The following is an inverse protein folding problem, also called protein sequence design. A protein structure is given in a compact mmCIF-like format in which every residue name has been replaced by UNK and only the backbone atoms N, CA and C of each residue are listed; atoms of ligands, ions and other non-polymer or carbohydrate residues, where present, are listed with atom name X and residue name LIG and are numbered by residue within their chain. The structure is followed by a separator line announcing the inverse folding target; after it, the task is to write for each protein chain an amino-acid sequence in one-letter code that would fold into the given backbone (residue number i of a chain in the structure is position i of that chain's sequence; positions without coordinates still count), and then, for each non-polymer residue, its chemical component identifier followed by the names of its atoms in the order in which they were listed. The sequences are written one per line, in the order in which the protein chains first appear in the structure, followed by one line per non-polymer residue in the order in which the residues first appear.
data_IF_333749657558
#
_entry.id   IF_333749657558
#
_cell.length_a   1.000
_cell.length_b   1.000
_cell.length_c   1.000
_cell.angle_alpha   90.00
_cell.angle_beta   90.00
_cell.angle_gamma   90.00
#
_symmetry.space_group_name_H-M   'P 1'
#
loop_
_entity.id
_entity.type
_entity.pdbx_description
1 polymer ?
#
# COMPACT_ATOMS: atom_id res chain seq x y z
N UNK A 1 4.02 -8.75 -9.98
CA UNK A 1 4.41 -8.01 -8.68
C UNK A 1 3.85 -6.83 -9.25
N UNK A 2 3.08 -5.98 -9.12
CA UNK A 2 2.85 -4.40 -9.12
C UNK A 2 3.27 -3.94 -8.00
N UNK A 3 3.60 -2.64 -8.14
CA UNK A 3 4.19 -1.37 -6.88
C UNK A 3 3.67 -0.32 -7.95
N UNK A 4 3.52 0.53 -6.08
CA UNK A 4 3.52 2.01 -6.44
C UNK A 4 3.54 2.63 -5.37
N UNK A 5 3.23 4.02 -4.93
CA UNK A 5 3.00 4.90 -4.28
C UNK A 5 1.62 4.83 -3.53
N UNK A 6 1.69 5.18 -2.46
CA UNK A 6 0.19 5.86 -1.63
C UNK A 6 0.39 7.46 -1.01
N UNK A 7 -0.29 8.35 -0.70
CA UNK A 7 -0.53 9.27 -0.16
C UNK A 7 -2.53 9.54 -0.06
N UNK A 8 -2.62 9.81 1.36
CA UNK A 8 -3.68 10.99 1.75
C UNK A 8 -3.98 11.51 2.86
N UNK A 9 -4.92 12.28 2.79
CA UNK A 9 -4.77 13.83 3.98
C UNK A 9 -5.67 12.54 4.77
N UNK A 10 -5.44 12.35 6.02
CA UNK A 10 -6.27 11.92 7.36
C UNK A 10 -6.89 13.17 8.34
N UNK A 11 -8.47 13.24 8.75
CA UNK A 11 -8.87 13.64 9.39
C UNK A 11 -8.29 13.27 10.88
N UNK A 12 -8.93 14.29 12.10
CA UNK A 12 -8.54 13.96 13.24
C UNK A 12 -10.59 13.26 13.69
N UNK A 13 -10.25 13.46 14.70
CA UNK A 13 -11.72 13.11 15.21
C UNK A 13 -13.29 14.38 14.97
N UNK A 14 -12.25 15.44 14.36
CA UNK A 14 -13.32 16.38 14.24
C UNK A 14 -13.84 16.83 13.03
N UNK A 15 -13.49 15.86 11.60
CA UNK A 15 -13.49 15.61 10.90
C UNK A 15 -12.41 16.89 9.93
N UNK A 16 -11.10 17.19 10.12
CA UNK A 16 -10.11 17.99 10.07
C UNK A 16 -8.91 17.58 9.70
N UNK A 17 -8.57 17.94 8.62
CA UNK A 17 -6.95 17.54 7.93
C UNK A 17 -6.07 17.61 9.09
N UNK A 18 -5.66 16.64 9.46
CA UNK A 18 -4.48 16.25 10.73
C UNK A 18 -3.14 15.76 10.03
N UNK A 19 -3.03 14.87 9.77
CA UNK A 19 -1.82 13.87 9.03
C UNK A 19 -1.80 13.67 7.83
N UNK A 20 -0.75 13.81 7.40
CA UNK A 20 -0.28 12.66 6.21
C UNK A 20 0.36 11.77 6.65
N UNK A 21 -0.86 10.88 5.48
CA UNK A 21 -0.05 9.52 5.29
C UNK A 21 0.52 9.27 3.74
N UNK A 22 1.99 8.94 3.87
CA UNK A 22 2.20 8.70 2.28
C UNK A 22 3.40 7.36 2.47
N UNK A 23 3.19 6.52 1.39
CA UNK A 23 3.93 5.50 1.67
C UNK A 23 3.79 4.96 -0.04
N UNK A 24 4.91 3.16 0.25
CA UNK A 24 4.24 2.65 -0.91
C UNK A 24 3.94 1.25 -0.39
N UNK A 25 3.14 0.41 -1.32
CA UNK A 25 2.06 -1.19 -1.63
C UNK A 25 2.99 -1.57 -2.80
N UNK A 26 2.84 -3.01 -2.76
CA UNK A 26 2.94 -4.28 -3.32
C UNK A 26 2.69 -5.28 -3.63
N UNK A 27 1.90 -5.52 -5.01
CA UNK A 27 1.04 -6.40 -4.82
C UNK A 27 0.78 -7.46 -6.00
N UNK A 28 0.35 -8.56 -6.09
CA UNK A 28 -0.02 -9.27 -7.25
C UNK A 28 -1.91 -9.44 -7.45
N UNK A 29 -2.38 -8.90 -6.53
CA UNK A 29 -3.66 -9.38 -6.74
C UNK A 29 -4.79 -8.67 -8.28
N UNK A 30 -3.97 -7.02 -8.46
CA UNK A 30 -5.10 -6.33 -9.05
C UNK A 30 -4.95 -7.38 -10.92
N UNK A 31 -6.24 -7.27 -11.10
CA UNK A 31 -6.94 -7.86 -12.11
C UNK A 31 -6.93 -9.88 -11.58
N UNK A 32 -6.81 -9.83 -10.59
CA UNK A 32 -7.13 -11.07 -10.55
C UNK A 32 -8.51 -11.81 -9.84
N UNK A 33 -9.09 -12.88 -9.73
CA UNK A 33 -9.85 -13.36 -9.15
C UNK A 33 -9.85 -14.54 -7.91
N UNK A 34 -10.58 -14.50 -6.94
CA UNK A 34 -10.00 -15.71 -5.82
C UNK A 34 -9.57 -16.90 -6.68
N UNK A 35 -10.05 -17.47 -7.78
CA UNK A 35 -9.13 -18.95 -8.37
C UNK A 35 -8.02 -18.57 -8.88
N UNK A 36 -7.68 -17.04 -8.86
CA UNK A 36 -5.85 -16.80 -9.28
C UNK A 36 -4.93 -17.16 -8.67
N UNK A 37 -5.77 -17.56 -6.89
CA UNK A 37 -4.59 -17.67 -6.00
C UNK A 37 -4.51 -19.35 -5.27
N UNK A 38 -3.51 -19.70 -4.59
CA UNK A 38 -3.33 -21.24 -4.52
C UNK A 38 -2.15 -21.22 -2.60
N UNK A 39 -2.47 -22.09 -2.75
CA UNK A 39 -1.49 -22.57 -1.73
C UNK A 39 0.68 -22.09 -1.64
N UNK A 40 0.69 -22.53 -3.37
CA UNK A 40 1.82 -22.06 -3.55
C UNK A 40 1.88 -20.69 -4.35
N UNK A 41 1.17 -20.41 -4.89
CA UNK A 41 0.93 -18.67 -5.14
C UNK A 41 -0.55 -17.89 -4.22
N UNK A 42 0.45 -17.66 -3.45
CA UNK A 42 -1.16 -16.60 -2.70
C UNK A 42 -1.32 -15.42 -2.93
N UNK A 43 -2.45 -14.73 -2.86
CA UNK A 43 -2.42 -13.66 -2.53
C UNK A 43 -1.69 -12.73 -1.56
N UNK A 44 -1.23 -11.38 -2.27
CA UNK A 44 -0.36 -10.65 -1.89
C UNK A 44 -0.42 -8.81 -1.64
N UNK A 45 -0.34 -8.54 -0.51
CA UNK A 45 -0.48 -7.26 -0.55
C UNK A 45 0.48 -6.71 0.74
N UNK A 46 1.55 -5.82 0.54
CA UNK A 46 2.56 -5.43 1.33
C UNK A 46 2.64 -3.96 1.20
N UNK A 47 2.10 -3.04 2.09
CA UNK A 47 2.51 -1.98 2.53
C UNK A 47 3.60 -1.38 3.53
N UNK A 48 3.98 -0.34 3.43
CA UNK A 48 4.79 0.72 4.41
C UNK A 48 4.25 2.21 4.43
N UNK A 49 4.17 3.12 5.36
CA UNK A 49 3.95 4.06 5.11
C UNK A 49 3.97 5.00 6.74
N UNK A 50 4.43 6.07 6.02
CA UNK A 50 4.76 7.12 7.38
C UNK A 50 3.34 8.05 7.61
N UNK A 51 3.39 8.25 9.25
CA UNK A 51 2.74 8.98 9.15
C UNK A 51 2.92 10.69 9.79
N UNK A 52 3.28 11.38 9.82
CA UNK A 52 3.21 12.52 9.69
C UNK A 52 2.13 13.67 10.16
N UNK A 53 2.06 15.14 11.31
CA UNK A 53 1.11 15.76 11.18
C UNK A 53 1.23 17.15 10.14
N UNK A 54 0.59 17.73 9.63
CA UNK A 54 0.62 18.39 8.95
C UNK A 54 1.61 20.06 9.71
N UNK A 55 1.76 19.85 10.56
CA UNK A 55 2.98 20.34 11.11
C UNK A 55 4.47 20.26 11.14
N UNK A 56 4.46 18.45 10.43
CA UNK A 56 5.96 17.94 10.45
C UNK A 56 6.17 17.21 11.55
N UNK A 57 5.20 17.32 12.85
CA UNK A 57 5.70 16.70 13.57
C UNK A 57 5.09 15.50 14.24
N UNK A 58 5.51 14.36 15.07
CA UNK A 58 4.99 13.34 15.42
C UNK A 58 5.28 12.48 14.43
N UNK A 59 6.66 12.54 13.20
CA UNK A 59 6.61 11.48 12.08
C UNK A 59 6.87 10.23 12.60
N UNK A 60 6.22 8.79 12.36
CA UNK A 60 6.29 7.78 12.52
C UNK A 60 6.35 6.64 11.50
N UNK A 61 6.14 5.67 11.64
CA UNK A 61 6.47 4.35 10.62
C UNK A 61 5.12 3.13 10.66
N UNK A 62 4.94 2.90 9.54
CA UNK A 62 3.82 1.38 9.82
C UNK A 62 4.27 0.55 8.51
N UNK A 63 4.21 -0.76 9.02
CA UNK A 63 3.95 -1.59 7.95
C UNK A 63 2.53 -2.59 8.04
N UNK A 64 2.12 -2.76 6.78
CA UNK A 64 0.88 -3.53 6.73
C UNK A 64 1.71 -5.26 5.57
N UNK A 65 1.12 -6.10 6.34
CA UNK A 65 1.89 -7.56 5.82
C UNK A 65 1.12 -8.76 6.17
N UNK A 66 1.33 -9.79 5.61
CA UNK A 66 0.63 -11.12 5.89
C UNK A 66 -0.58 -11.00 5.20
N UNK A 67 -0.69 -10.34 4.24
CA UNK A 67 -2.64 -10.35 3.63
C UNK A 67 -3.42 -11.80 3.86
N UNK A 68 -4.31 -12.00 3.74
CA UNK A 68 -5.25 -12.96 3.60
C UNK A 68 -6.26 -12.64 3.00
N UNK A 69 -6.14 -12.82 1.38
CA UNK A 69 -7.41 -12.84 0.74
C UNK A 69 -8.88 -13.38 1.28
N UNK A 70 -9.91 -12.70 1.58
CA UNK A 70 -11.32 -13.88 2.08
C UNK A 70 -12.46 -13.43 0.82
N UNK A 71 -12.45 -12.41 -0.03
CA UNK A 71 -13.42 -11.77 -0.68
C UNK A 71 -12.67 -11.23 -2.11
N UNK A 72 -13.44 -11.57 -3.17
CA UNK A 72 -12.80 -10.27 -4.27
C UNK A 72 -14.15 -10.13 -5.31
N UNK A 73 -14.61 -8.70 -5.19
CA UNK A 73 -15.54 -8.93 -5.47
C UNK A 73 -15.85 -7.21 -7.09
N UNK A 74 -16.70 -7.56 -7.64
CA UNK A 74 -16.49 -6.45 -8.65
C UNK A 74 -17.70 -5.59 -8.73
N UNK A 75 -17.97 -4.49 -8.83
CA UNK A 75 -19.00 -3.87 -9.31
C UNK A 75 -18.77 -2.36 -10.34
N UNK A 76 -19.23 -2.40 -11.35
CA UNK A 76 -19.09 -0.97 -12.37
C UNK A 76 -17.64 -1.63 -12.47
N UNK A 77 -16.90 -0.57 -12.81
CA UNK A 77 -15.27 -0.15 -13.00
C UNK A 77 -14.57 -0.05 -12.01
N UNK A 78 -15.09 -1.07 -10.72
CA UNK A 78 -13.89 -1.24 -9.58
C UNK A 78 -14.07 -2.90 -9.03
N UNK A 79 -12.83 -3.26 -8.55
CA UNK A 79 -13.11 -4.50 -7.95
C UNK A 79 -12.10 -4.62 -6.57
N UNK A 80 -12.72 -5.01 -5.57
CA UNK A 80 -12.60 -4.31 -4.27
C UNK A 80 -11.91 -5.88 -4.15
N UNK A 81 -10.87 -6.33 -3.31
CA UNK A 81 -9.81 -7.05 -2.67
C UNK A 81 -9.94 -6.77 -0.72
N UNK A 82 -10.74 -7.63 -0.18
CA UNK A 82 -11.16 -7.88 1.00
C UNK A 82 -10.55 -8.86 1.45
N UNK A 83 -9.66 -9.00 2.89
CA UNK A 83 -9.19 -9.86 3.44
C UNK A 83 -8.76 -9.45 4.87
N UNK A 84 -7.69 -10.06 5.67
CA UNK A 84 -6.72 -9.38 6.66
C UNK A 84 -5.33 -9.17 6.57
N UNK A 85 -4.79 -8.15 7.21
CA UNK A 85 -3.58 -8.07 7.64
C UNK A 85 -3.05 -7.89 9.13
N UNK A 86 -1.64 -7.78 8.86
CA UNK A 86 -1.08 -7.34 10.26
C UNK A 86 -0.58 -5.82 10.09
N UNK A 87 -0.82 -5.54 11.14
CA UNK A 87 -0.26 -3.92 11.35
C UNK A 87 0.39 -3.72 12.46
N UNK A 88 1.74 -3.16 11.83
CA UNK A 88 2.22 -2.57 13.11
C UNK A 88 1.89 -1.28 13.49
N UNK A 89 1.77 -1.19 14.91
CA UNK A 89 1.51 0.15 16.10
C UNK A 89 2.22 -0.04 17.23
N UNK A 90 2.39 1.24 17.19
CA UNK A 90 3.04 1.52 18.60
C UNK A 90 3.19 0.48 19.92
N UNK A 91 2.25 -0.14 19.90
CA UNK A 91 2.18 -1.26 21.58
C UNK A 91 2.27 -2.26 20.91
N UNK A 92 2.68 -2.61 19.67
CA UNK A 92 3.06 -3.81 18.89
C UNK A 92 2.17 -3.82 17.85
N UNK A 93 2.44 -5.01 16.67
CA UNK A 93 1.40 -5.73 15.47
C UNK A 93 0.25 -6.10 16.21
N UNK A 94 -0.61 -5.82 15.72
CA UNK A 94 -1.87 -5.89 15.88
C UNK A 94 -2.42 -7.02 14.51
N UNK A 95 -2.68 -8.33 14.91
CA UNK A 95 -3.26 -9.10 13.23
C UNK A 95 -4.29 -9.09 13.08
N UNK A 96 -5.25 -9.75 11.81
CA UNK A 96 -6.29 -9.70 11.76
C UNK A 96 -7.12 -8.28 11.53
N UNK A 97 -6.27 -7.76 11.24
CA UNK A 97 -7.04 -6.27 10.98
C UNK A 97 -7.81 -6.69 9.56
N UNK A 98 -8.95 -6.68 9.35
CA UNK A 98 -9.82 -5.92 8.14
C UNK A 98 -9.67 -4.92 7.37
N UNK A 99 -9.10 -5.12 5.97
CA UNK A 99 -8.69 -4.15 4.80
C UNK A 99 -9.52 -4.47 3.73
N UNK A 100 -9.88 -3.61 3.26
CA UNK A 100 -10.05 -3.52 1.71
C UNK A 100 -9.62 -2.89 0.59
N UNK A 101 -8.57 -3.40 -0.52
CA UNK A 101 -7.41 -2.87 -1.13
C UNK A 101 -8.92 -2.61 -2.57
N UNK A 102 -9.72 -1.31 -2.59
CA UNK A 102 -9.82 -1.41 -4.10
C UNK A 102 -9.29 -0.78 -5.22
N UNK A 103 -9.61 -1.29 -6.55
CA UNK A 103 -8.89 -0.99 -7.67
C UNK A 103 -10.00 -0.12 -8.96
N UNK A 104 -9.76 1.10 -8.44
CA UNK A 104 -10.72 1.86 -9.16
C UNK A 104 -9.77 1.90 -11.28
N UNK A 105 -10.96 1.33 -11.77
CA UNK A 105 -10.47 1.78 -13.43
C UNK A 105 -9.62 1.11 -13.66
N UNK A 106 -8.49 0.58 -12.66
CA UNK A 106 -7.11 -0.48 -13.08
C UNK A 106 -6.13 1.02 -13.14
N UNK A 107 -6.73 2.29 -12.61
CA UNK A 107 -5.58 3.43 -12.35
C UNK A 107 -5.64 3.74 -11.00
N UNK A 108 -6.53 3.62 -10.32
CA UNK A 108 -7.06 3.71 -8.81
C UNK A 108 -6.40 3.11 -7.92
N UNK A 109 -5.50 2.83 -6.78
CA UNK A 109 -6.01 1.99 -5.93
C UNK A 109 -6.33 2.73 -4.56
N UNK A 110 -7.17 1.98 -3.64
CA UNK A 110 -7.48 2.47 -2.74
C UNK A 110 -7.63 1.56 -1.37
N UNK A 111 -6.90 2.38 -0.10
CA UNK A 111 -6.99 0.94 1.08
C UNK A 111 -7.20 1.71 1.64
N UNK A 112 -8.80 1.01 2.54
CA UNK A 112 -9.60 1.23 3.57
C UNK A 112 -8.88 -0.01 4.62
N UNK A 113 -8.69 0.74 6.07
CA UNK A 113 -8.32 -0.31 6.82
C UNK A 113 -8.99 0.06 8.29
N UNK A 114 -9.56 -1.04 8.75
CA UNK A 114 -10.33 -1.11 10.06
C UNK A 114 -10.47 -0.32 11.23
N UNK A 115 -11.14 0.93 11.07
CA UNK A 115 -10.73 1.75 11.98
C UNK A 115 -10.54 1.26 13.81
N UNK A 116 -11.86 0.39 13.52
CA UNK A 116 -12.27 -0.09 14.94
C UNK A 116 -11.01 -1.12 15.62
N UNK A 117 -10.14 -2.04 14.60
CA UNK A 117 -9.34 -2.54 15.08
C UNK A 117 -8.05 -2.16 15.04
N UNK A 118 -7.99 -0.90 14.56
CA UNK A 118 -7.14 0.26 14.59
C UNK A 118 -6.85 1.19 15.96
N UNK A 119 -7.82 1.78 16.43
CA UNK A 119 -8.35 2.86 17.21
C UNK A 119 -8.27 3.66 16.12
N UNK A 120 -8.77 3.60 15.14
CA UNK A 120 -8.86 4.86 14.30
C UNK A 120 -7.74 5.29 14.10
N UNK A 121 -6.44 4.89 14.09
CA UNK A 121 -5.06 5.49 14.25
C UNK A 121 -4.65 6.00 12.60
N UNK A 122 -5.38 5.38 11.47
CA UNK A 122 -5.18 5.74 10.19
C UNK A 122 -6.10 6.33 9.58
N UNK A 123 -7.35 7.01 10.38
CA UNK A 123 -8.37 7.74 10.25
C UNK A 123 -9.47 6.92 9.37
N UNK A 124 -10.32 7.75 8.85
CA UNK A 124 -11.59 6.88 8.30
C UNK A 124 -11.91 6.74 7.21
N UNK A 125 -10.73 7.58 5.98
CA UNK A 125 -10.75 7.54 4.73
C UNK A 125 -9.76 6.57 4.63
N UNK A 126 -9.99 6.44 3.05
CA UNK A 126 -9.14 5.46 2.27
C UNK A 126 -8.08 6.16 1.98
N UNK A 127 -6.85 5.26 2.02
CA UNK A 127 -5.36 5.91 1.57
C UNK A 127 -4.99 5.62 -0.17
N UNK A 128 -5.32 6.91 -0.88
CA UNK A 128 -5.23 6.58 -2.11
C UNK A 128 -3.83 6.77 -2.78
N UNK A 129 -3.48 6.07 -4.01
CA UNK A 129 -2.90 5.89 -4.89
C UNK A 129 -2.56 5.53 -6.40
N UNK A 130 -1.84 5.50 -7.48
CA UNK A 130 -1.64 5.64 -8.53
C UNK A 130 -1.55 3.92 -8.63
N UNK A 131 -2.13 3.30 -9.73
CA UNK A 131 -1.17 2.04 -10.27
C UNK A 131 -0.65 2.37 -11.44
N UNK A 132 0.87 2.44 -11.47
CA UNK A 132 1.58 3.18 -12.27
C UNK A 132 1.73 2.43 -13.63
N UNK A 133 1.34 2.81 -15.08
CA UNK A 133 1.70 2.88 -15.61
C UNK A 133 2.97 1.34 -16.34
N UNK A 134 2.90 0.49 -17.17
CA UNK A 134 4.05 -0.20 -17.19
C UNK A 134 5.28 0.34 -17.92
N UNK A 135 5.13 1.01 -18.43
CA UNK A 135 6.11 1.89 -19.17
C UNK A 135 7.09 2.64 -18.34
N UNK A 136 6.18 3.55 -17.33
CA UNK A 136 6.95 4.18 -16.13
C UNK A 136 7.73 3.05 -15.22
N UNK A 137 7.26 2.07 -14.84
CA UNK A 137 7.81 0.69 -14.23
C UNK A 137 9.41 0.61 -14.85
N UNK A 138 8.89 0.29 -16.13
CA UNK A 138 10.00 -0.06 -17.14
C UNK A 138 11.58 1.34 -16.78
N UNK A 139 10.86 2.42 -16.78
CA UNK A 139 11.65 3.58 -16.84
C UNK A 139 12.08 3.41 -15.19
N UNK A 140 11.38 3.45 -14.79
CA UNK A 140 12.08 3.16 -13.19
C UNK A 140 12.96 2.47 -13.08
N UNK A 141 12.90 1.05 -13.63
CA UNK A 141 13.72 -0.22 -13.48
C UNK A 141 15.01 0.26 -14.26
N UNK A 142 15.01 1.05 -15.44
CA UNK A 142 16.30 0.84 -16.54
C UNK A 142 16.89 2.08 -16.16
N UNK A 143 16.05 3.28 -15.20
CA UNK A 143 17.15 4.19 -14.33
C UNK A 143 17.89 3.22 -13.27
N UNK A 144 17.36 2.71 -12.55
CA UNK A 144 17.56 1.83 -11.32
C UNK A 144 18.90 0.71 -11.72
N UNK A 145 18.82 -0.01 -12.67
CA UNK A 145 19.75 -0.80 -13.60
C UNK A 145 21.13 -0.03 -13.84
N UNK A 146 21.07 1.05 -14.35
CA UNK A 146 22.20 1.88 -14.93
C UNK A 146 22.40 2.79 -14.10
N UNK A 147 21.94 2.96 -12.71
CA UNK A 147 22.91 3.26 -11.91
C UNK A 147 23.81 2.45 -11.17
N UNK A 148 23.34 1.18 -10.89
CA UNK A 148 24.20 0.03 -10.45
C UNK A 148 24.91 -0.12 -11.50
N UNK A 149 24.84 -0.03 -12.62
CA UNK A 149 25.91 0.49 -13.75
C UNK A 149 27.43 0.85 -13.56
N UNK A 150 26.99 2.03 -13.24
CA UNK A 150 27.62 3.55 -12.74
C UNK A 150 28.63 3.28 -11.69
N UNK A 151 27.55 3.13 -10.56
CA UNK A 151 28.44 3.00 -9.30
C UNK A 151 30.00 1.25 -9.22
N UNK A 152 29.32 0.52 -10.21
CA UNK A 152 30.31 -0.44 -10.55
C UNK A 152 31.50 0.04 -11.09
N UNK A 153 31.28 0.99 -12.35
CA UNK A 153 32.11 1.62 -12.95
C UNK A 153 33.44 2.15 -12.33
N UNK A 154 32.92 3.26 -11.18
CA UNK A 154 33.55 4.38 -10.45
C UNK A 154 34.11 3.21 -9.30
N UNK A 155 33.60 2.59 -8.50
CA UNK A 155 34.76 1.68 -8.04
C UNK A 155 35.81 1.03 -8.70
N UNK A 156 35.31 0.80 -9.74
CA UNK A 156 36.66 -0.22 -10.68
C UNK A 156 37.79 0.62 -11.09
N UNK A 157 37.82 2.04 -10.90
CA UNK A 157 38.72 2.98 -10.90
C UNK A 157 39.43 2.99 -10.06
N UNK A 158 39.72 3.07 -9.26
CA UNK A 158 40.81 2.95 -7.71
C UNK A 158 41.66 1.65 -7.93
#
# INVERSE_FOLDING_TARGET
MTFGAISSIQNNEQGEPSWIISGHWITNIINKTMDSFNQTNPAKFDSWVYMVMLDGTAMHKHSISNFSLSDVSNQDNATSYKGTVTVTLKDGPVEQVPIEVKVGNNHVIGLSIDAAKTNNHFGDTPIYGIIPPKDDIMKMMSQMGNKSKMDMHMNMSK
#
